data_IF_834349547819
#
_entry.id   IF_834349547819
#
_cell.length_a   1.000
_cell.length_b   1.000
_cell.length_c   1.000
_cell.angle_alpha   90.00
_cell.angle_beta   90.00
_cell.angle_gamma   90.00
#
_symmetry.space_group_name_H-M   'P 1'
#
loop_
_entity.id
_entity.type
_entity.pdbx_description
1 polymer ?
#
# COMPACT_ATOMS: atom_id res chain seq x y z
N UNK A 1 19.98 31.23 29.82
CA UNK A 1 19.60 30.15 30.25
C UNK A 1 20.53 29.27 29.32
N UNK A 2 21.55 28.63 30.03
CA UNK A 2 22.68 27.64 29.05
C UNK A 2 21.61 26.25 28.41
N UNK A 3 21.90 25.94 27.86
CA UNK A 3 21.35 24.48 27.61
C UNK A 3 22.61 23.41 28.47
N UNK A 4 21.93 22.43 29.53
CA UNK A 4 22.10 21.58 30.07
C UNK A 4 23.04 20.41 29.36
N UNK A 5 24.24 20.44 28.58
CA UNK A 5 25.05 19.36 28.08
C UNK A 5 24.69 17.96 28.99
N UNK A 6 23.83 17.19 28.85
CA UNK A 6 23.88 15.62 29.56
C UNK A 6 25.00 14.80 28.80
N UNK A 7 26.58 14.76 29.46
CA UNK A 7 27.53 14.25 28.53
C UNK A 7 27.63 13.15 27.98
N UNK A 8 28.39 12.70 27.18
CA UNK A 8 28.51 11.21 27.07
C UNK A 8 29.47 10.18 27.74
N UNK A 9 29.31 9.01 28.28
CA UNK A 9 30.35 7.76 28.80
C UNK A 9 29.85 6.84 28.25
N UNK A 10 28.75 6.10 27.52
CA UNK A 10 28.42 4.94 27.70
C UNK A 10 28.47 4.22 26.19
N UNK A 11 29.07 4.67 25.19
CA UNK A 11 29.28 4.14 24.02
C UNK A 11 31.15 3.82 24.03
N UNK A 12 31.71 3.07 24.63
CA UNK A 12 33.16 2.59 24.79
C UNK A 12 33.26 1.33 25.08
N UNK A 13 32.09 0.41 24.24
CA UNK A 13 32.21 -0.95 24.61
C UNK A 13 33.29 -1.19 22.75
N UNK A 14 34.87 -1.27 23.03
CA UNK A 14 35.28 -2.07 21.56
C UNK A 14 34.98 -3.01 20.87
N UNK A 15 34.30 -2.70 19.50
CA UNK A 15 34.10 -3.44 18.70
C UNK A 15 35.35 -4.19 17.66
N UNK A 16 35.45 -5.70 17.90
CA UNK A 16 35.98 -5.99 17.37
C UNK A 16 34.28 -7.14 16.65
N UNK A 17 34.24 -7.45 15.55
CA UNK A 17 33.17 -8.16 15.17
C UNK A 17 32.40 -9.16 15.87
N UNK A 18 31.40 -8.62 16.94
CA UNK A 18 30.61 -9.62 17.81
C UNK A 18 30.54 -10.66 16.76
N UNK A 19 30.36 -12.22 17.81
CA UNK A 19 30.11 -13.03 17.18
C UNK A 19 28.15 -12.99 17.87
N UNK A 20 27.55 -13.61 16.90
CA UNK A 20 25.80 -13.70 16.79
C UNK A 20 25.11 -13.40 18.00
N UNK A 21 26.06 -14.06 19.50
CA UNK A 21 25.65 -13.36 20.31
C UNK A 21 25.10 -11.55 21.08
N UNK A 22 25.77 -10.64 20.41
CA UNK A 22 25.82 -9.67 20.77
C UNK A 22 25.12 -8.70 20.14
N UNK A 23 24.31 -9.05 18.50
CA UNK A 23 23.73 -8.40 17.67
C UNK A 23 22.16 -8.25 18.58
N UNK A 24 21.88 -9.58 19.08
CA UNK A 24 20.60 -9.54 19.70
C UNK A 24 20.96 -8.86 21.13
N UNK A 25 22.14 -8.69 21.46
CA UNK A 25 22.52 -7.74 22.92
C UNK A 25 22.67 -6.44 22.78
N UNK A 26 22.61 -5.95 21.38
CA UNK A 26 22.68 -4.72 21.43
C UNK A 26 21.23 -4.54 20.49
N UNK A 27 20.13 -4.61 20.19
CA UNK A 27 18.74 -5.01 19.99
C UNK A 27 18.25 -4.72 21.40
N UNK A 28 17.89 -5.83 21.82
CA UNK A 28 17.67 -5.53 23.91
C UNK A 28 17.88 -4.20 24.21
N UNK A 29 19.19 -4.20 24.59
CA UNK A 29 20.04 -2.71 24.98
C UNK A 29 19.41 -1.50 24.66
N UNK A 30 19.56 -1.79 23.12
CA UNK A 30 18.52 -0.32 22.34
C UNK A 30 16.92 -0.57 22.97
N UNK A 31 16.54 -1.13 22.73
CA UNK A 31 14.93 -1.62 23.09
C UNK A 31 14.69 -1.39 24.62
N UNK A 32 15.54 -2.19 25.56
CA UNK A 32 15.58 -1.81 26.95
C UNK A 32 15.61 -0.05 26.97
N UNK A 33 16.45 0.97 26.63
CA UNK A 33 17.01 2.00 26.37
C UNK A 33 16.13 2.82 26.17
N UNK A 34 15.07 2.47 24.77
CA UNK A 34 14.38 2.92 23.78
C UNK A 34 12.94 3.37 24.82
N UNK A 35 12.66 2.35 25.38
CA UNK A 35 11.70 2.33 26.21
C UNK A 35 11.16 3.41 27.64
N UNK A 36 12.72 4.11 27.87
CA UNK A 36 12.71 4.65 29.03
C UNK A 36 12.69 6.00 28.30
N UNK A 37 12.95 6.56 27.19
CA UNK A 37 12.59 7.62 26.97
C UNK A 37 10.83 8.64 26.35
N UNK A 38 11.60 9.91 26.12
CA UNK A 38 10.33 10.41 25.69
C UNK A 38 10.04 10.05 24.44
N UNK A 39 9.04 10.17 23.80
CA UNK A 39 9.04 10.67 22.22
C UNK A 39 9.48 11.46 21.50
N UNK A 40 10.35 12.42 22.01
CA UNK A 40 11.01 13.57 21.71
C UNK A 40 12.66 12.84 21.35
N UNK A 41 13.05 12.37 22.43
CA UNK A 41 14.75 11.93 22.73
C UNK A 41 14.67 10.42 22.03
N UNK A 42 13.37 9.36 21.83
CA UNK A 42 13.51 8.86 20.58
C UNK A 42 13.63 9.07 19.20
N UNK A 43 12.95 10.31 18.66
CA UNK A 43 13.37 10.84 17.94
C UNK A 43 14.10 11.43 17.49
N UNK A 44 15.00 11.89 18.50
CA UNK A 44 16.65 12.57 18.29
C UNK A 44 17.31 11.55 18.15
N UNK A 45 17.47 10.34 18.65
CA UNK A 45 18.31 9.14 18.73
C UNK A 45 18.30 8.53 16.84
N UNK A 46 17.08 8.59 16.73
CA UNK A 46 16.38 8.09 15.19
C UNK A 46 17.35 9.09 14.08
N UNK A 47 16.98 9.97 14.30
CA UNK A 47 17.87 11.01 13.33
C UNK A 47 19.19 11.52 13.48
N UNK A 48 19.75 10.56 14.92
CA UNK A 48 21.35 10.64 15.01
C UNK A 48 21.85 9.47 14.73
N UNK A 49 20.69 8.63 14.15
CA UNK A 49 21.28 7.06 13.69
C UNK A 49 21.59 7.13 12.11
N UNK A 50 20.51 8.32 11.77
CA UNK A 50 20.50 8.70 10.28
C UNK A 50 21.43 9.97 10.05
N UNK A 51 22.25 10.44 10.83
CA UNK A 51 23.00 11.76 10.85
C UNK A 51 24.44 11.24 9.51
N UNK A 52 24.37 12.24 8.73
CA UNK A 52 25.15 11.59 7.27
C UNK A 52 26.16 13.49 7.33
N UNK A 53 27.30 13.45 7.51
CA UNK A 53 28.49 12.67 7.75
C UNK A 53 28.37 12.42 10.03
N UNK A 54 28.10 11.46 10.37
CA UNK A 54 28.33 11.41 11.69
C UNK A 54 29.00 12.50 12.68
N UNK A 55 28.29 13.61 13.14
CA UNK A 55 28.50 15.12 13.80
C UNK A 55 30.08 14.11 14.89
N UNK A 56 31.04 15.61 14.46
CA UNK A 56 32.17 15.29 15.55
C UNK A 56 31.67 15.22 17.12
N UNK A 57 31.67 14.11 17.55
CA UNK A 57 30.98 13.60 18.66
C UNK A 57 29.77 13.21 19.05
N UNK A 58 29.28 13.09 17.97
CA UNK A 58 28.03 12.45 18.23
C UNK A 58 27.81 10.66 18.75
N UNK A 59 26.93 10.32 19.76
CA UNK A 59 27.28 9.37 20.84
C UNK A 59 27.16 8.13 19.91
N UNK A 60 26.75 7.88 18.51
CA UNK A 60 26.70 6.42 17.70
C UNK A 60 27.87 6.81 16.76
N UNK A 61 28.53 7.40 16.58
CA UNK A 61 29.95 7.40 15.65
C UNK A 61 30.61 6.11 15.65
N UNK A 62 30.46 5.31 14.83
CA UNK A 62 31.33 3.94 14.55
C UNK A 62 30.16 2.85 14.79
N UNK A 63 28.81 2.85 14.93
CA UNK A 63 28.26 1.68 15.70
C UNK A 63 27.92 0.72 14.61
N UNK A 64 27.49 1.30 13.16
CA UNK A 64 27.65 0.13 12.20
C UNK A 64 27.53 0.71 10.89
N UNK A 65 28.02 -0.17 9.45
CA UNK A 65 27.44 0.56 8.55
C UNK A 65 26.11 1.18 8.29
N UNK A 66 25.97 2.00 7.30
CA UNK A 66 25.14 2.93 7.24
C UNK A 66 24.10 2.58 6.87
N UNK A 67 24.26 1.16 5.86
CA UNK A 67 23.05 0.83 5.30
C UNK A 67 21.76 -0.27 6.86
N UNK A 68 22.55 -0.67 7.43
CA UNK A 68 22.36 -1.65 8.94
C UNK A 68 21.74 0.05 9.87
N UNK A 69 22.44 1.29 9.78
CA UNK A 69 21.36 1.56 10.74
C UNK A 69 20.28 2.74 10.40
N UNK A 70 20.45 2.69 8.61
CA UNK A 70 18.84 2.97 7.82
C UNK A 70 18.06 2.10 8.19
N UNK A 71 18.58 0.76 8.17
CA UNK A 71 16.90 -0.25 8.85
C UNK A 71 16.93 -0.21 10.03
N UNK A 72 17.85 -0.09 11.08
CA UNK A 72 17.33 -0.14 12.26
C UNK A 72 16.56 1.19 12.91
N UNK A 73 16.61 2.40 12.19
CA UNK A 73 15.97 4.15 12.63
C UNK A 73 14.55 3.43 12.26
N UNK A 74 14.76 2.80 10.76
CA UNK A 74 12.99 2.85 10.24
C UNK A 74 12.47 1.99 11.33
N UNK A 75 12.97 0.78 11.42
CA UNK A 75 12.45 -0.30 12.54
C UNK A 75 11.88 0.55 14.08
N UNK A 76 12.97 0.72 14.02
CA UNK A 76 12.41 2.05 15.59
C UNK A 76 11.71 2.98 15.55
N UNK A 77 11.09 3.63 14.22
CA UNK A 77 10.14 4.43 13.61
C UNK A 77 8.68 3.40 13.67
N UNK A 78 8.66 2.46 13.32
CA UNK A 78 7.69 1.35 12.97
C UNK A 78 7.19 0.93 14.89
N UNK A 79 8.07 0.68 15.37
CA UNK A 79 8.04 0.79 16.89
C UNK A 79 7.41 1.79 17.80
N UNK A 80 7.45 3.32 17.57
CA UNK A 80 7.15 4.25 17.57
C UNK A 80 5.56 4.43 17.07
N UNK A 81 5.33 4.14 16.18
CA UNK A 81 3.73 3.35 15.71
C UNK A 81 2.94 2.89 16.33
N UNK A 82 3.60 1.66 16.77
CA UNK A 82 3.10 0.54 17.40
C UNK A 82 2.81 1.26 18.45
N UNK A 83 3.30 2.01 19.35
CA UNK A 83 3.31 2.61 20.96
C UNK A 83 2.22 3.63 21.18
N UNK A 84 2.20 4.01 19.46
CA UNK A 84 0.96 5.58 19.65
C UNK A 84 1.49 6.96 19.76
N UNK A 85 3.06 6.52 19.41
CA UNK A 85 4.05 8.09 20.19
C UNK A 85 4.22 8.85 18.69
N UNK A 86 3.99 7.76 17.80
CA UNK A 86 4.75 8.72 16.17
C UNK A 86 4.29 9.91 16.06
N UNK A 87 2.81 9.86 15.92
CA UNK A 87 2.17 10.59 15.59
C UNK A 87 3.00 12.11 16.15
N UNK A 88 3.24 12.33 17.97
CA UNK A 88 3.68 13.88 18.03
C UNK A 88 4.83 14.09 17.79
N UNK A 89 5.95 13.16 16.93
CA UNK A 89 7.21 13.21 16.29
C UNK A 89 7.38 13.12 14.83
N UNK A 90 6.34 13.13 13.98
CA UNK A 90 6.31 12.64 12.58
C UNK A 90 6.83 13.54 12.15
N UNK A 91 7.04 14.71 12.26
CA UNK A 91 7.34 16.13 11.50
C UNK A 91 9.10 16.02 11.68
N UNK A 92 9.22 15.41 12.75
CA UNK A 92 10.92 15.13 13.18
C UNK A 92 11.57 14.36 12.33
N UNK A 93 11.44 13.24 12.11
CA UNK A 93 10.82 12.10 11.79
C UNK A 93 11.29 12.58 10.00
N UNK A 94 10.37 13.04 9.63
CA UNK A 94 9.92 13.02 8.00
C UNK A 94 11.06 14.04 7.60
N UNK A 95 11.60 15.22 8.45
CA UNK A 95 12.83 15.87 8.08
C UNK A 95 13.77 15.26 8.34
N UNK A 96 13.99 14.25 9.04
CA UNK A 96 15.35 13.49 9.08
C UNK A 96 15.59 12.38 8.17
N UNK A 97 14.22 11.94 7.54
CA UNK A 97 14.01 10.78 6.00
C UNK A 97 14.74 11.98 5.37
N UNK A 98 14.08 13.11 5.12
CA UNK A 98 14.13 13.63 4.24
C UNK A 98 15.98 14.03 3.74
N UNK A 99 16.71 14.77 4.78
CA UNK A 99 18.07 14.50 4.66
C UNK A 99 18.38 13.31 4.27
N UNK A 100 18.21 12.31 4.43
CA UNK A 100 19.29 10.75 4.51
C UNK A 100 18.65 11.13 3.49
N UNK A 101 17.47 10.72 3.17
CA UNK A 101 17.53 10.42 1.32
C UNK A 101 18.37 11.58 0.40
N UNK A 102 18.67 12.51 0.72
CA UNK A 102 19.23 13.30 -0.22
C UNK A 102 21.10 13.58 -0.14
N UNK A 103 21.33 12.79 1.12
CA UNK A 103 22.62 12.45 1.84
C UNK A 103 23.09 11.41 0.93
N UNK A 104 21.99 10.31 0.55
CA UNK A 104 22.44 8.76 -0.29
C UNK A 104 22.27 9.35 -1.65
N UNK A 105 21.36 10.31 -2.37
CA UNK A 105 21.18 10.65 -3.45
C UNK A 105 22.51 11.50 -3.96
N UNK A 106 23.00 12.45 -3.00
CA UNK A 106 24.63 13.19 -3.27
C UNK A 106 25.41 11.77 -3.17
N UNK A 107 25.71 11.05 -2.62
CA UNK A 107 27.12 9.69 -2.17
C UNK A 107 27.63 10.39 -1.00
N UNK A 108 26.75 11.73 -0.30
CA UNK A 108 27.36 12.23 1.51
C UNK A 108 26.79 10.87 2.19
N UNK A 109 26.41 9.80 2.05
CA UNK A 109 26.03 8.74 2.91
C UNK A 109 26.15 7.74 1.93
N UNK A 110 27.23 7.14 2.14
CA UNK A 110 27.18 5.50 1.28
C UNK A 110 26.88 4.58 1.39
N UNK A 111 25.88 4.61 0.92
CA UNK A 111 24.51 3.15 0.80
C UNK A 111 24.66 2.28 -0.70
N UNK A 112 25.94 1.33 -0.62
CA UNK A 112 25.93 0.71 -1.98
C UNK A 112 25.28 0.54 -2.43
N UNK A 113 24.21 -0.42 -1.81
CA UNK A 113 22.73 -1.02 -2.09
C UNK A 113 21.74 -0.99 -1.42
N UNK A 114 21.33 0.26 -0.83
CA UNK A 114 19.96 0.32 -0.07
C UNK A 114 18.65 0.07 -0.70
N UNK A 115 18.50 -1.18 0.47
CA UNK A 115 16.88 -1.41 0.08
C UNK A 115 15.80 -1.15 -0.47
N UNK A 116 14.80 -1.43 -1.63
CA UNK A 116 13.97 -0.89 -2.30
C UNK A 116 13.27 -0.26 -1.29
N UNK A 117 12.35 -1.14 -0.09
CA UNK A 117 11.86 -1.10 0.68
C UNK A 117 12.09 0.36 1.75
N UNK A 118 13.58 0.47 2.18
CA UNK A 118 13.58 1.31 2.99
C UNK A 118 14.14 2.86 2.19
N UNK A 119 14.29 2.37 1.33
CA UNK A 119 14.24 3.88 0.03
C UNK A 119 13.04 4.31 -0.22
N UNK A 120 11.80 3.42 0.02
CA UNK A 120 10.27 3.84 -0.40
C UNK A 120 10.07 4.53 0.80
N UNK A 121 10.34 3.58 2.04
CA UNK A 121 9.71 4.09 3.34
C UNK A 121 10.28 5.99 3.76
N UNK A 122 11.69 6.15 3.11
CA UNK A 122 12.35 7.23 2.81
C UNK A 122 11.86 8.48 2.25
N UNK A 123 11.52 7.82 1.33
CA UNK A 123 10.45 8.77 0.44
C UNK A 123 9.45 8.95 0.40
N UNK A 124 8.55 8.25 1.49
CA UNK A 124 7.46 8.43 1.62
C UNK A 124 7.25 9.11 2.75
N UNK A 125 8.22 9.74 3.82
CA UNK A 125 8.78 10.14 5.24
C UNK A 125 8.90 11.36 4.45
N UNK A 126 9.62 11.79 3.62
CA UNK A 126 10.16 12.87 2.89
C UNK A 126 9.41 13.83 1.97
N UNK A 127 8.39 12.54 1.48
CA UNK A 127 7.30 13.62 0.42
C UNK A 127 6.28 14.37 1.33
N UNK A 128 5.89 13.33 2.46
CA UNK A 128 5.18 14.23 3.92
C UNK A 128 5.63 15.53 4.64
N UNK A 129 6.96 15.29 4.78
CA UNK A 129 7.87 16.48 4.87
C UNK A 129 7.67 17.52 4.13
N UNK A 130 7.68 17.44 2.87
CA UNK A 130 7.90 18.86 1.96
C UNK A 130 6.35 18.97 1.90
N UNK A 131 4.62 19.06 1.95
CA UNK A 131 3.56 18.87 2.28
C UNK A 131 3.14 20.08 3.33
N UNK A 132 3.95 20.20 4.35
CA UNK A 132 3.76 20.48 5.40
C UNK A 132 5.05 21.55 5.82
N UNK A 133 5.84 22.06 4.15
CA UNK A 133 6.83 23.05 4.53
C UNK A 133 6.15 24.23 3.81
N UNK A 134 5.83 25.26 3.95
CA UNK A 134 4.77 26.42 2.90
C UNK A 134 5.61 27.07 2.18
N UNK A 135 6.57 27.06 1.50
CA UNK A 135 6.71 27.37 0.77
C UNK A 135 6.59 27.35 -1.07
N UNK A 136 6.28 28.31 -1.61
CA UNK A 136 6.18 28.31 -2.73
C UNK A 136 7.09 27.54 -3.82
N UNK A 137 7.83 26.77 -3.80
CA UNK A 137 8.87 25.53 -4.33
C UNK A 137 7.99 24.25 -4.15
N UNK A 138 6.73 24.14 -3.93
CA UNK A 138 5.63 22.66 -3.24
C UNK A 138 5.95 21.75 -4.47
N UNK A 139 5.70 22.03 -5.72
CA UNK A 139 5.62 20.80 -7.01
C UNK A 139 7.33 20.71 -6.98
N UNK A 140 7.95 21.60 -6.95
CA UNK A 140 9.45 21.39 -7.96
C UNK A 140 10.25 20.45 -6.50
N UNK A 141 9.84 20.53 -5.33
CA UNK A 141 10.76 20.17 -4.13
C UNK A 141 10.05 18.82 -4.35
N UNK A 142 8.94 18.86 -4.20
CA UNK A 142 8.31 17.03 -4.39
C UNK A 142 8.66 16.48 -5.37
N UNK A 143 8.71 17.24 -6.80
CA UNK A 143 9.33 16.57 -8.17
C UNK A 143 11.04 16.00 -7.93
N UNK A 144 11.73 16.53 -7.23
CA UNK A 144 13.14 16.91 -6.90
C UNK A 144 13.40 15.54 -5.63
N UNK A 145 12.32 14.99 -4.67
CA UNK A 145 12.31 14.25 -3.88
C UNK A 145 12.29 12.83 -4.34
N UNK A 146 11.07 13.15 -5.86
CA UNK A 146 10.54 11.83 -6.17
C UNK A 146 11.35 11.30 -7.37
N UNK A 147 12.56 12.51 -7.86
CA UNK A 147 13.17 11.74 -8.55
C UNK A 147 14.83 11.64 -8.30
N UNK A 148 15.37 12.07 -7.23
CA UNK A 148 16.10 11.33 -6.28
C UNK A 148 15.81 9.65 -5.44
N UNK A 149 14.74 9.61 -5.07
CA UNK A 149 14.00 7.83 -5.09
C UNK A 149 13.72 7.35 -6.28
N UNK A 150 13.58 8.12 -7.37
CA UNK A 150 13.53 6.76 -8.61
C UNK A 150 15.26 6.53 -9.28
N UNK A 151 15.64 7.14 -9.07
CA UNK A 151 17.71 7.21 -9.74
C UNK A 151 18.21 6.29 -8.50
N UNK A 152 17.79 6.47 -6.84
CA UNK A 152 18.24 5.53 -6.21
C UNK A 152 17.78 3.90 -5.98
N UNK A 153 16.80 3.67 -6.47
CA UNK A 153 15.92 2.67 -6.89
C UNK A 153 16.03 2.28 -7.83
N UNK A 154 16.32 2.96 -8.81
CA UNK A 154 16.59 2.15 -10.59
C UNK A 154 15.06 1.49 -10.69
N UNK A 155 14.24 2.12 -10.18
CA UNK A 155 13.07 1.99 -10.84
C UNK A 155 12.78 2.02 -12.62
N UNK A 156 11.73 0.91 -13.41
CA UNK A 156 11.90 0.70 -14.75
C UNK A 156 10.92 2.30 -15.04
N UNK A 157 11.16 2.66 -16.12
CA UNK A 157 10.39 3.72 -16.52
C UNK A 157 8.52 3.86 -16.34
N UNK A 158 8.36 2.12 -16.85
CA UNK A 158 6.95 2.18 -16.62
C UNK A 158 6.05 1.82 -15.10
N UNK A 159 7.24 2.02 -14.25
CA UNK A 159 6.58 2.50 -12.86
C UNK A 159 6.44 4.14 -12.79
N UNK A 160 7.38 4.88 -13.16
CA UNK A 160 7.20 6.19 -13.05
C UNK A 160 5.94 6.84 -14.00
N UNK A 161 5.73 5.94 -14.67
CA UNK A 161 4.30 6.94 -15.45
C UNK A 161 3.11 6.86 -15.36
N UNK A 162 2.83 5.81 -13.93
CA UNK A 162 1.77 5.68 -13.22
C UNK A 162 1.64 6.67 -11.97
N UNK A 163 2.87 7.38 -11.04
CA UNK A 163 2.88 8.17 -10.58
C UNK A 163 2.69 9.80 -11.11
N UNK A 164 2.64 9.80 -13.18
CA UNK A 164 1.58 10.78 -13.40
C UNK A 164 0.13 10.62 -13.45
N UNK A 165 -0.57 11.75 -13.09
CA UNK A 165 -1.83 11.71 -12.78
C UNK A 165 -1.83 11.80 -14.64
N UNK A 166 -2.67 10.73 -15.02
CA UNK A 166 -3.78 9.94 -15.92
C UNK A 166 -3.85 8.81 -16.43
N UNK A 167 -2.85 7.70 -15.86
CA UNK A 167 -2.58 6.57 -16.66
C UNK A 167 -3.96 5.59 -15.63
N UNK A 168 -4.98 4.66 -15.83
CA UNK A 168 -5.39 3.92 -14.75
C UNK A 168 -4.43 2.93 -14.55
N UNK A 169 -4.50 2.64 -13.25
CA UNK A 169 -4.07 1.32 -12.63
C UNK A 169 -4.80 0.06 -13.19
N UNK A 170 -3.36 -0.61 -13.50
CA UNK A 170 -4.52 -2.12 -13.97
C UNK A 170 -4.78 -2.99 -12.30
N UNK A 171 -5.78 -3.66 -12.90
CA UNK A 171 -6.76 -4.62 -12.43
C UNK A 171 -5.74 -5.51 -11.28
N UNK A 172 -5.03 -5.92 -12.00
CA UNK A 172 -3.69 -7.24 -11.61
C UNK A 172 -3.09 -6.68 -10.18
N UNK A 173 -2.34 -5.51 -11.09
CA UNK A 173 -1.65 -4.46 -9.79
C UNK A 173 -2.57 -4.34 -8.77
N UNK A 174 -3.46 -3.73 -8.96
CA UNK A 174 -4.58 -3.30 -7.98
C UNK A 174 -4.47 -4.68 -6.67
N UNK A 175 -5.29 -6.10 -7.03
CA UNK A 175 -5.14 -6.66 -6.78
C UNK A 175 -4.25 -7.50 -6.39
N UNK A 176 -2.95 -7.40 -6.87
CA UNK A 176 -1.53 -7.77 -5.82
C UNK A 176 -0.77 -6.96 -5.01
N UNK A 177 -1.27 -5.34 -4.85
CA UNK A 177 -1.36 -4.61 -4.14
C UNK A 177 -1.69 -5.03 -2.86
N UNK A 178 -3.09 -5.03 -2.99
CA UNK A 178 -4.23 -5.27 -2.14
C UNK A 178 -3.81 -6.65 -1.18
N UNK A 179 -3.48 -7.37 -1.95
CA UNK A 179 -2.96 -8.55 -1.13
C UNK A 179 -1.62 -8.94 -0.71
N UNK A 180 -0.62 -8.20 -1.12
CA UNK A 180 0.86 -7.60 -0.37
C UNK A 180 0.45 -7.12 0.62
N UNK A 181 -0.79 -5.83 1.04
CA UNK A 181 -0.93 -5.40 2.26
C UNK A 181 -1.78 -5.96 3.19
N UNK A 182 -2.50 -7.09 2.90
CA UNK A 182 -3.38 -7.97 3.53
C UNK A 182 -2.69 -9.12 4.05
N UNK A 183 -0.98 -9.23 3.46
CA UNK A 183 -0.40 -10.24 3.94
C UNK A 183 0.15 -10.52 5.06
N UNK A 184 0.13 -9.52 6.14
CA UNK A 184 0.26 -9.35 7.56
C UNK A 184 -1.07 -9.61 8.93
N UNK A 185 -2.01 -10.00 7.82
CA UNK A 185 -3.56 -9.58 8.93
C UNK A 185 -4.01 -11.22 8.64
N UNK A 186 -4.06 -11.75 9.58
CA UNK A 186 -4.56 -12.86 9.31
C UNK A 186 -6.32 -12.94 9.48
N UNK A 187 -6.67 -11.79 10.26
CA UNK A 187 -8.44 -12.12 9.70
C UNK A 187 -8.68 -11.56 8.73
N UNK A 188 -7.56 -11.10 7.28
CA UNK A 188 -8.65 -10.38 6.17
C UNK A 188 -8.11 -11.09 5.20
N UNK A 189 -9.00 -11.40 4.38
CA UNK A 189 -8.99 -12.41 3.04
C UNK A 189 -9.63 -11.49 1.78
N UNK A 190 -8.81 -11.81 1.15
CA UNK A 190 -8.70 -10.47 -0.30
C UNK A 190 -9.43 -11.41 -1.42
N UNK A 191 -10.26 -10.59 -1.90
CA UNK A 191 -10.86 -11.10 -3.66
C UNK A 191 -10.28 -10.90 -4.87
N UNK A 192 -10.37 -11.34 -5.61
CA UNK A 192 -9.84 -11.02 -7.41
C UNK A 192 -11.13 -9.80 -7.82
N UNK A 193 -10.58 -8.66 -8.24
CA UNK A 193 -11.54 -7.57 -8.76
C UNK A 193 -12.23 -6.73 -9.61
N UNK A 194 -12.67 -7.77 -10.10
CA UNK A 194 -13.48 -8.31 -11.57
C UNK A 194 -15.04 -9.04 -11.26
N UNK A 195 -15.68 -7.95 -11.14
CA UNK A 195 -17.12 -8.30 -10.44
C UNK A 195 -18.28 -7.95 -11.94
N UNK A 196 -19.02 -8.86 -12.60
CA UNK A 196 -19.39 -7.80 -13.75
C UNK A 196 -21.22 -8.15 -13.41
N UNK A 197 -22.11 -7.13 -13.80
CA UNK A 197 -23.47 -6.32 -13.91
C UNK A 197 -24.09 -7.83 -14.53
N UNK A 198 -24.96 -8.83 -13.65
CA UNK A 198 -25.31 -9.71 -13.92
C UNK A 198 -26.58 -9.11 -14.97
N UNK A 199 -27.35 -7.71 -15.28
CA UNK A 199 -28.04 -7.13 -15.73
C UNK A 199 -27.41 -7.14 -17.48
N UNK A 200 -26.44 -7.50 -17.48
CA UNK A 200 -25.34 -7.49 -18.37
C UNK A 200 -25.14 -8.29 -19.18
N UNK A 201 -25.80 -9.56 -18.19
CA UNK A 201 -25.29 -10.95 -18.88
C UNK A 201 -25.41 -11.35 -20.36
N UNK A 202 -26.07 -10.87 -21.47
CA UNK A 202 -26.28 -10.99 -22.99
C UNK A 202 -25.09 -10.36 -23.52
N UNK A 203 -23.96 -9.08 -22.48
CA UNK A 203 -23.32 -8.49 -23.24
C UNK A 203 -21.66 -9.22 -22.52
N UNK A 204 -21.54 -9.79 -22.37
CA UNK A 204 -20.79 -10.95 -21.89
C UNK A 204 -19.90 -11.87 -22.86
N UNK A 205 -21.16 -12.02 -23.19
CA UNK A 205 -20.96 -12.91 -25.16
C UNK A 205 -20.63 -12.72 -25.90
N UNK A 206 -20.07 -10.90 -25.55
CA UNK A 206 -19.37 -10.46 -26.48
C UNK A 206 -18.05 -10.12 -25.99
N UNK A 207 -17.89 -10.43 -24.80
CA UNK A 207 -16.42 -10.50 -24.05
C UNK A 207 -15.40 -11.69 -24.26
N UNK A 208 -14.30 -11.65 -24.78
CA UNK A 208 -13.25 -12.72 -25.33
C UNK A 208 -13.94 -13.77 -24.26
N UNK A 209 -13.03 -15.05 -24.37
CA UNK A 209 -13.13 -16.28 -23.75
C UNK A 209 -12.82 -16.11 -22.84
N UNK A 210 -11.39 -16.03 -23.50
CA UNK A 210 -10.15 -15.73 -21.64
C UNK A 210 -10.81 -14.97 -20.85
N UNK A 211 -10.86 -14.22 -21.12
CA UNK A 211 -11.91 -12.92 -19.74
C UNK A 211 -12.84 -13.12 -19.26
N UNK A 212 -13.78 -14.32 -20.31
CA UNK A 212 -14.98 -14.68 -19.44
C UNK A 212 -14.93 -15.96 -18.22
N UNK A 213 -13.18 -16.55 -18.94
CA UNK A 213 -13.15 -17.73 -17.79
C UNK A 213 -12.59 -17.12 -16.89
N UNK A 214 -11.92 -15.87 -16.81
CA UNK A 214 -11.08 -15.26 -15.68
C UNK A 214 -12.40 -14.41 -14.86
N UNK A 215 -13.48 -13.93 -15.37
CA UNK A 215 -14.62 -13.33 -14.18
C UNK A 215 -15.37 -14.71 -13.93
N UNK A 216 -15.05 -15.34 -14.71
CA UNK A 216 -16.24 -16.82 -13.61
C UNK A 216 -15.30 -17.06 -12.74
N UNK A 217 -13.87 -17.25 -12.80
CA UNK A 217 -13.39 -17.70 -11.74
C UNK A 217 -12.91 -17.02 -10.40
N UNK A 218 -13.13 -15.88 -10.70
CA UNK A 218 -13.16 -14.47 -9.84
C UNK A 218 -14.32 -14.36 -8.93
N UNK A 219 -15.40 -14.56 -9.46
CA UNK A 219 -17.37 -14.76 -9.25
C UNK A 219 -16.71 -16.31 -8.11
N UNK A 220 -16.37 -17.28 -8.31
CA UNK A 220 -16.65 -18.66 -7.66
C UNK A 220 -15.69 -18.11 -6.71
N UNK A 221 -14.29 -17.92 -6.65
CA UNK A 221 -13.65 -17.55 -5.68
C UNK A 221 -13.85 -16.59 -4.52
N UNK A 222 -14.50 -15.80 -4.58
CA UNK A 222 -15.54 -14.77 -3.88
C UNK A 222 -16.55 -15.13 -3.46
N UNK A 223 -16.97 -16.42 -3.82
CA UNK A 223 -18.29 -16.89 -3.19
C UNK A 223 -17.72 -18.22 -2.26
N UNK A 224 -16.53 -18.86 -2.31
CA UNK A 224 -16.06 -19.31 -2.11
C UNK A 224 -15.13 -19.08 -0.47
N UNK A 225 -14.69 -18.09 -0.79
CA UNK A 225 -13.62 -17.40 0.29
C UNK A 225 -15.09 -16.48 1.17
N UNK A 226 -15.78 -15.91 0.90
CA UNK A 226 -16.97 -15.35 1.78
C UNK A 226 -17.89 -16.78 2.72
N UNK A 227 -18.35 -17.98 2.05
CA UNK A 227 -19.14 -18.86 2.54
C UNK A 227 -17.39 -19.28 3.64
N UNK A 228 -16.78 -19.16 3.66
CA UNK A 228 -15.36 -19.45 4.55
C UNK A 228 -14.70 -18.39 5.72
N UNK A 229 -15.59 -17.20 5.52
CA UNK A 229 -15.23 -16.13 6.09
C UNK A 229 -16.32 -16.58 8.00
N UNK A 230 -15.17 -16.80 8.68
CA UNK A 230 -15.24 -16.72 9.91
C UNK A 230 -15.57 -15.23 10.72
N UNK A 231 -16.73 -15.43 11.81
CA UNK A 231 -16.85 -14.14 12.40
C UNK A 231 -15.03 -13.27 13.14
N UNK A 232 -15.37 -12.49 12.95
CA UNK A 232 -14.23 -11.93 13.26
C UNK A 232 -12.90 -11.34 12.12
N UNK A 233 -13.45 -12.00 10.77
CA UNK A 233 -12.60 -11.97 9.73
C UNK A 233 -13.67 -10.84 8.94
N UNK A 234 -12.62 -9.94 7.91
CA UNK A 234 -13.14 -9.13 6.61
C UNK A 234 -12.92 -9.69 5.15
N UNK A 235 -13.58 -9.55 4.21
CA UNK A 235 -13.37 -10.12 3.05
C UNK A 235 -12.54 -8.72 2.23
N UNK A 236 -11.85 -8.51 1.72
CA UNK A 236 -11.64 -7.17 1.19
C UNK A 236 -11.45 -7.62 -0.29
N UNK A 237 -12.71 -6.89 -1.54
CA UNK A 237 -13.06 -7.17 -2.27
C UNK A 237 -13.28 -5.78 -3.19
N UNK A 238 -11.88 -5.36 -3.68
CA UNK A 238 -12.37 -4.29 -5.07
C UNK A 238 -13.18 -4.51 -6.06
N UNK A 239 -14.00 -3.94 -6.32
CA UNK A 239 -15.05 -4.35 -6.85
C UNK A 239 -14.81 -3.13 -8.79
N UNK A 240 -14.46 -3.93 -9.41
CA UNK A 240 -14.86 -3.29 -10.73
C UNK A 240 -15.90 -3.30 -11.86
N UNK A 241 -16.66 -2.15 -11.67
CA UNK A 241 -17.84 -1.91 -12.23
C UNK A 241 -17.12 -1.75 -14.05
N UNK A 242 -17.65 -2.40 -14.79
CA UNK A 242 -17.09 -2.44 -16.34
C UNK A 242 -18.86 -2.27 -16.92
N UNK A 243 -18.49 -1.03 -17.88
CA UNK A 243 -19.71 -0.32 -18.34
C UNK A 243 -20.24 -1.51 -19.53
N UNK A 244 -20.80 -2.07 -19.78
CA UNK A 244 -21.16 -3.14 -21.02
C UNK A 244 -20.66 -1.70 -22.52
N UNK A 245 -19.80 -1.99 -23.23
CA UNK A 245 -19.37 -2.44 -24.54
C UNK A 245 -18.15 -2.63 -24.98
N UNK A 246 -17.56 -3.60 -24.23
CA UNK A 246 -15.86 -3.72 -24.61
C UNK A 246 -16.03 -4.60 -26.26
N UNK A 247 -16.02 -3.79 -27.36
CA UNK A 247 -15.84 -4.15 -28.56
C UNK A 247 -14.74 -5.59 -28.07
N UNK A 248 -15.08 -6.43 -29.60
CA UNK A 248 -14.01 -7.61 -29.51
C UNK A 248 -12.42 -6.99 -30.07
N UNK A 249 -12.25 -7.19 -28.92
CA UNK A 249 -10.51 -6.69 -28.88
C UNK A 249 -9.88 -5.73 -28.04
N UNK A 250 -10.95 -5.38 -27.26
CA UNK A 250 -10.85 -4.32 -26.25
C UNK A 250 -9.96 -4.65 -24.75
N UNK A 251 -9.49 -4.10 -23.85
CA UNK A 251 -9.09 -4.02 -22.48
C UNK A 251 -10.41 -3.74 -21.52
N UNK A 252 -10.35 -4.65 -20.75
CA UNK A 252 -11.68 -4.08 -19.63
C UNK A 252 -11.39 -3.01 -18.84
N UNK A 253 -11.83 -1.92 -19.13
CA UNK A 253 -11.69 -0.56 -18.42
C UNK A 253 -13.07 -0.52 -17.61
N UNK A 254 -13.09 0.36 -16.27
CA UNK A 254 -14.21 0.33 -15.36
C UNK A 254 -13.77 1.39 -14.18
N UNK A 255 -15.22 1.08 -13.67
CA UNK A 255 -14.98 1.97 -12.29
C UNK A 255 -14.76 1.06 -11.33
N UNK A 256 -13.71 1.51 -10.06
CA UNK A 256 -13.68 0.51 -9.28
C UNK A 256 -14.21 1.37 -8.30
N UNK A 257 -14.84 0.30 -7.04
CA UNK A 257 -15.31 0.12 -5.58
C UNK A 257 -14.44 -0.43 -4.64
N UNK A 258 -14.35 -0.06 -3.59
CA UNK A 258 -14.17 -0.53 -2.26
C UNK A 258 -15.20 -1.44 -1.52
N UNK A 259 -14.93 -2.72 -1.74
CA UNK A 259 -15.84 -3.28 -0.86
C UNK A 259 -15.50 -4.07 0.28
N UNK A 260 -15.68 -3.86 1.46
CA UNK A 260 -15.70 -4.66 2.64
C UNK A 260 -16.59 -5.54 3.32
N UNK A 261 -16.68 -6.89 3.37
CA UNK A 261 -17.09 -7.63 3.61
C UNK A 261 -17.24 -8.44 4.95
N UNK A 262 -17.97 -7.98 5.88
CA UNK A 262 -17.87 -8.74 7.17
C UNK A 262 -18.99 -9.79 7.30
N UNK A 263 -18.86 -11.13 7.97
CA UNK A 263 -19.63 -12.04 8.50
C UNK A 263 -19.97 -11.34 10.21
N UNK A 264 -21.67 -10.90 9.84
CA UNK A 264 -22.54 -11.11 11.67
C UNK A 264 -23.40 -11.82 11.44
N UNK A 265 -23.43 -12.72 12.38
CA UNK A 265 -24.27 -13.98 12.62
C UNK A 265 -24.54 -15.00 11.26
N UNK A 266 -25.75 -15.06 10.56
CA UNK A 266 -26.42 -15.65 9.44
C UNK A 266 -26.08 -14.44 8.42
N UNK A 267 -25.79 -12.95 8.32
CA UNK A 267 -25.38 -12.40 7.59
C UNK A 267 -24.32 -12.08 7.35
N UNK A 268 -24.39 -11.35 5.98
CA UNK A 268 -23.06 -10.87 5.42
C UNK A 268 -23.58 -9.01 5.26
N UNK A 269 -22.17 -8.70 5.97
CA UNK A 269 -22.76 -6.66 5.41
C UNK A 269 -21.62 -6.75 4.57
N UNK A 270 -22.04 -6.02 3.99
CA UNK A 270 -21.21 -5.31 2.51
C UNK A 270 -21.12 -3.75 2.61
N UNK A 271 -19.82 -2.90 3.55
CA UNK A 271 -19.81 -1.61 2.98
C UNK A 271 -19.13 -1.34 1.46
N UNK A 272 -19.78 -0.45 1.25
CA UNK A 272 -19.40 -0.49 -0.20
C UNK A 272 -18.83 1.02 -0.60
N UNK A 273 -17.46 1.39 -0.72
CA UNK A 273 -17.02 2.92 -0.81
C UNK A 273 -17.07 2.97 -2.43
N UNK A 274 -16.94 4.48 -2.65
CA UNK A 274 -17.10 4.71 -3.99
C UNK A 274 -16.55 6.47 -3.86
N UNK A 275 -15.70 6.47 -5.01
CA UNK A 275 -15.15 7.43 -5.25
C UNK A 275 -15.87 8.40 -6.55
N UNK A 276 -16.67 7.74 -7.20
CA UNK A 276 -17.36 8.18 -8.21
C UNK A 276 -18.76 8.51 -7.37
N UNK A 277 -19.78 9.45 -7.98
CA UNK A 277 -21.13 9.17 -8.13
C UNK A 277 -21.60 9.77 -9.36
N UNK A 278 -21.28 8.42 -10.07
CA UNK A 278 -21.72 8.63 -11.76
C UNK A 278 -22.63 6.93 -11.74
N UNK A 279 -22.70 7.11 -13.27
CA UNK A 279 -23.49 6.05 -13.41
C UNK A 279 -24.08 4.38 -13.28
N UNK A 280 -22.87 4.41 -12.58
CA UNK A 280 -23.09 2.44 -11.47
C UNK A 280 -23.83 3.09 -10.43
N UNK A 281 -25.14 2.95 -10.54
CA UNK A 281 -26.44 3.19 -9.37
C UNK A 281 -25.90 2.10 -8.23
N UNK A 282 -26.45 2.55 -7.23
CA UNK A 282 -26.44 1.66 -5.86
C UNK A 282 -27.21 -0.11 -6.15
N UNK A 283 -28.29 0.09 -7.17
CA UNK A 283 -28.71 -0.79 -7.47
C UNK A 283 -28.52 -2.03 -8.29
N UNK A 284 -27.34 -1.81 -8.94
CA UNK A 284 -26.42 -1.87 -10.00
C UNK A 284 -25.07 -3.06 -9.35
N UNK A 285 -24.80 -1.91 -8.31
CA UNK A 285 -23.95 -2.56 -7.57
C UNK A 285 -24.12 -3.44 -6.15
N UNK A 286 -25.38 -3.05 -5.97
CA UNK A 286 -25.97 -4.31 -5.20
C UNK A 286 -26.43 -5.64 -6.30
N UNK A 287 -26.90 -5.72 -7.25
CA UNK A 287 -27.11 -6.42 -8.03
C UNK A 287 -25.99 -7.64 -8.25
N UNK A 288 -24.41 -6.86 -8.19
CA UNK A 288 -23.13 -7.44 -8.28
C UNK A 288 -23.11 -8.39 -7.45
N UNK A 289 -23.02 -7.60 -6.16
CA UNK A 289 -22.68 -8.10 -4.76
C UNK A 289 -23.75 -9.28 -4.76
N UNK A 290 -24.87 -9.28 -4.80
CA UNK A 290 -25.98 -9.99 -4.68
C UNK A 290 -26.00 -11.37 -5.42
N UNK A 291 -25.10 -11.69 -6.29
CA UNK A 291 -24.81 -13.10 -6.99
C UNK A 291 -23.81 -13.67 -5.87
N UNK A 292 -22.73 -13.23 -5.04
CA UNK A 292 -21.78 -13.67 -3.75
C UNK A 292 -22.34 -14.48 -2.44
N UNK A 293 -24.23 -13.67 -2.23
CA UNK A 293 -24.19 -14.72 -0.98
C UNK A 293 -25.89 -14.64 -1.84
N UNK A 294 -26.26 -15.85 -0.89
CA UNK A 294 -28.30 -15.41 -1.35
C UNK A 294 -28.60 -14.12 -0.29
N UNK A 295 -30.12 -13.89 -1.42
CA UNK A 295 -30.68 -12.94 -1.40
C UNK A 295 -30.81 -12.44 0.01
N UNK A 296 -31.27 -13.09 0.70
CA UNK A 296 -32.08 -12.26 2.34
C UNK A 296 -30.63 -12.51 2.76
N UNK A 297 -29.54 -13.03 2.42
CA UNK A 297 -28.57 -13.12 4.03
C UNK A 297 -27.71 -11.74 4.02
N UNK A 298 -27.73 -10.82 2.59
CA UNK A 298 -26.67 -9.85 2.29
C UNK A 298 -27.64 -8.59 3.07
N UNK A 299 -26.67 -7.67 3.52
CA UNK A 299 -26.71 -6.09 4.10
C UNK A 299 -25.96 -5.31 3.13
N UNK A 300 -25.98 -4.53 2.25
CA UNK A 300 -25.28 -3.33 1.78
C UNK A 300 -25.64 -2.06 1.98
N UNK A 301 -24.46 -1.09 2.50
CA UNK A 301 -24.35 0.13 2.65
C UNK A 301 -23.31 0.50 1.55
N UNK A 302 -24.01 1.66 1.21
CA UNK A 302 -23.60 2.51 0.40
C UNK A 302 -23.21 3.88 0.76
N UNK A 303 -21.83 4.26 0.38
CA UNK A 303 -21.00 5.35 1.57
C UNK A 303 -20.31 5.91 -0.34
N UNK A 304 -20.99 6.83 -0.98
CA UNK A 304 -20.27 7.63 -2.36
C UNK A 304 -20.81 8.93 -2.28
N UNK A 305 -19.08 9.15 -2.83
CA UNK A 305 -19.19 10.78 -2.56
C UNK A 305 -18.02 10.97 -4.17
N UNK A 306 -18.52 11.77 -4.92
CA UNK A 306 -17.59 12.25 -5.70
C UNK A 306 -16.49 13.38 -5.92
N UNK A 307 -15.28 12.57 -5.24
CA UNK A 307 -13.92 13.35 -5.24
C UNK A 307 -12.37 13.17 -5.59
N UNK A 308 -13.07 12.08 -6.64
CA UNK A 308 -12.04 11.50 -7.65
C UNK A 308 -11.33 12.36 -8.47
N UNK A 309 -10.03 12.16 -8.93
CA UNK A 309 -9.52 13.06 -9.84
C UNK A 309 -8.61 11.95 -10.72
N UNK A 310 -8.87 12.51 -12.11
CA UNK A 310 -8.00 11.65 -12.89
C UNK A 310 -7.66 10.13 -13.27
N UNK A 311 -9.10 9.47 -12.57
CA UNK A 311 -9.19 7.75 -12.59
C UNK A 311 -8.37 7.39 -11.53
N UNK A 312 -8.53 8.16 -10.44
CA UNK A 312 -7.83 7.28 -9.20
C UNK A 312 -8.92 6.39 -8.42
N UNK A 313 -9.76 5.63 -8.84
CA UNK A 313 -10.38 5.28 -8.37
C UNK A 313 -9.72 3.60 -7.78
N UNK A 314 -9.14 2.98 -8.70
CA UNK A 314 -8.11 2.24 -8.22
C UNK A 314 -7.45 2.63 -6.79
N UNK A 315 -6.71 3.55 -6.84
CA UNK A 315 -5.84 4.27 -5.68
C UNK A 315 -6.59 4.44 -4.51
N UNK A 316 -7.58 4.97 -4.38
CA UNK A 316 -8.60 5.32 -3.89
C UNK A 316 -9.55 4.23 -3.06
N UNK A 317 -9.43 3.03 -3.69
CA UNK A 317 -9.84 1.95 -3.37
C UNK A 317 -8.97 1.24 -2.68
N UNK A 318 -7.63 1.19 -3.07
CA UNK A 318 -6.78 1.20 -2.84
C UNK A 318 -6.46 1.20 -0.66
N UNK A 319 -6.50 2.89 -0.74
CA UNK A 319 -6.03 3.66 -0.04
C UNK A 319 -6.85 2.95 1.18
N UNK A 320 -8.07 3.56 0.79
CA UNK A 320 -9.60 3.36 1.98
C UNK A 320 -9.38 1.49 2.73
N UNK A 321 -9.00 0.52 2.03
CA UNK A 321 -8.61 -0.77 2.59
C UNK A 321 -7.42 -0.50 3.69
N UNK A 322 -6.42 -0.01 3.24
CA UNK A 322 -5.14 0.13 3.69
C UNK A 322 -6.02 1.35 5.03
N UNK A 323 -6.63 1.88 5.24
CA UNK A 323 -7.05 2.94 6.58
C UNK A 323 -8.39 1.58 7.05
N UNK A 324 -8.80 0.93 6.26
CA UNK A 324 -9.38 -0.29 7.39
C UNK A 324 -8.60 -1.41 8.03
N UNK A 325 -7.22 -1.46 7.83
CA UNK A 325 -6.30 -2.22 8.35
C UNK A 325 -5.68 -1.61 9.03
N UNK A 326 -6.17 -0.44 9.29
CA UNK A 326 -4.87 0.47 10.33
C UNK A 326 -6.66 0.38 11.29
N UNK A 327 -7.73 0.00 10.92
CA UNK A 327 -8.76 0.69 11.80
C UNK A 327 -10.13 -0.48 11.61
N UNK A 328 -9.13 -1.76 12.00
CA UNK A 328 -10.25 -3.12 12.16
C UNK A 328 -10.84 -3.24 13.26
N UNK A 329 -10.80 -2.64 14.37
CA UNK A 329 -11.99 -2.70 15.48
C UNK A 329 -13.17 -2.06 14.93
N UNK A 330 -13.17 -0.88 14.26
CA UNK A 330 -14.33 0.14 13.93
C UNK A 330 -15.07 -0.91 12.38
N UNK A 331 -14.54 -1.81 11.93
CA UNK A 331 -15.53 -2.57 11.02
C UNK A 331 -16.62 -3.41 11.83
N UNK A 332 -16.04 -4.07 13.00
CA UNK A 332 -17.02 -4.76 13.70
C UNK A 332 -18.07 -3.92 14.72
N UNK A 333 -18.19 -2.56 14.44
CA UNK A 333 -18.79 -1.49 15.23
C UNK A 333 -20.01 -1.25 14.85
N UNK A 334 -20.34 -1.24 13.33
CA UNK A 334 -21.16 -1.04 12.11
C UNK A 334 -21.65 0.11 11.28
N UNK A 335 -22.37 0.03 10.66
CA UNK A 335 -22.71 0.92 9.64
C UNK A 335 -22.36 2.74 9.89
N UNK A 336 -22.33 3.05 11.18
CA UNK A 336 -22.30 4.68 11.67
C UNK A 336 -20.64 4.79 11.58
N UNK A 337 -20.00 3.75 12.35
CA UNK A 337 -18.13 3.90 12.12
C UNK A 337 -18.09 3.84 10.97
N UNK A 338 -18.69 2.86 10.19
CA UNK A 338 -18.24 3.01 8.52
C UNK A 338 -18.49 4.08 7.84
N UNK A 339 -19.23 4.95 8.01
CA UNK A 339 -19.58 6.48 7.64
C UNK A 339 -18.75 7.25 8.08
N UNK A 340 -18.41 7.35 9.92
CA UNK A 340 -17.19 7.72 9.89
C UNK A 340 -15.97 7.83 9.38
N UNK A 341 -15.86 6.86 8.72
CA UNK A 341 -14.28 6.19 8.75
C UNK A 341 -14.51 6.83 6.83
N UNK A 342 -15.61 6.72 6.12
CA UNK A 342 -15.53 7.56 4.98
C UNK A 342 -15.47 8.47 4.84
N UNK A 343 -16.24 9.93 5.35
CA UNK A 343 -16.29 11.20 6.03
C UNK A 343 -14.63 11.56 6.01
N UNK A 344 -14.45 10.93 7.25
CA UNK A 344 -12.98 11.40 7.51
C UNK A 344 -11.90 11.27 6.35
N UNK A 345 -11.99 9.70 5.44
CA UNK A 345 -11.49 10.06 4.29
C UNK A 345 -11.79 10.74 3.08
N UNK A 346 -12.47 11.18 3.13
CA UNK A 346 -13.10 12.25 1.96
C UNK A 346 -12.15 13.66 2.67
N UNK A 347 -12.45 13.61 3.93
CA UNK A 347 -11.65 14.85 4.56
C UNK A 347 -9.97 15.24 4.42
N UNK A 348 -10.00 14.06 4.50
CA UNK A 348 -8.01 13.94 4.44
C UNK A 348 -8.07 14.04 2.93
N UNK A 349 -8.83 13.42 1.81
CA UNK A 349 -7.99 13.84 0.69
C UNK A 349 -8.40 15.21 0.10
N UNK A 350 -9.90 16.18 0.61
CA UNK A 350 -9.82 17.38 0.64
C UNK A 350 -8.42 18.63 1.20
N UNK A 351 -8.12 17.62 2.33
CA UNK A 351 -7.20 18.69 3.05
C UNK A 351 -5.82 18.39 2.33
N UNK A 352 -5.61 17.36 1.62
CA UNK A 352 -4.31 17.04 0.81
C UNK A 352 -4.66 18.22 -0.55
N UNK A 353 -5.78 18.79 -1.19
CA UNK A 353 -5.80 19.04 -2.26
C UNK A 353 -5.60 20.43 -1.64
N UNK A 354 -6.10 21.19 -0.25
CA UNK A 354 -6.03 22.54 0.05
C UNK A 354 -4.79 22.48 0.36
N UNK A 355 -3.68 21.77 1.32
CA UNK A 355 -2.18 22.24 1.39
C UNK A 355 -1.49 22.33 -0.04
N UNK A 356 -1.87 21.45 -1.29
CA UNK A 356 -1.57 21.47 -2.65
C UNK A 356 -1.99 23.14 -3.40
N UNK A 357 -2.49 23.50 -2.69
CA UNK A 357 -3.07 25.04 -3.29
C UNK A 357 -4.07 24.93 -4.18
N UNK A 358 -4.94 23.96 -3.93
CA UNK A 358 -5.84 23.51 -4.79
C UNK A 358 -5.82 22.69 -6.12
N UNK A 359 -4.60 22.31 -6.24
CA UNK A 359 -4.16 22.02 -7.33
C UNK A 359 -4.58 20.13 -7.52
N UNK A 360 -5.31 20.08 -8.15
CA UNK A 360 -5.74 18.97 -8.49
C UNK A 360 -4.74 17.58 -9.29
N UNK A 361 -4.52 18.69 -9.82
CA UNK A 361 -2.93 17.37 -11.08
C UNK A 361 -2.23 16.85 -9.66
N UNK A 362 -1.59 17.94 -8.98
CA UNK A 362 -0.55 18.02 -7.77
C UNK A 362 -1.18 16.56 -6.88
N UNK A 363 -2.52 17.01 -6.56
CA UNK A 363 -3.06 16.29 -5.67
C UNK A 363 -3.08 14.72 -5.86
N UNK A 364 -3.73 14.37 -7.06
CA UNK A 364 -3.76 13.38 -7.79
C UNK A 364 -2.17 12.36 -8.22
N UNK A 365 -1.33 13.15 -8.66
CA UNK A 365 0.19 12.98 -8.58
C UNK A 365 0.47 12.46 -7.30
N UNK A 366 0.51 13.41 -6.20
CA UNK A 366 0.87 12.59 -4.98
C UNK A 366 -0.08 11.00 -4.10
N UNK A 367 -0.62 10.92 -4.31
CA UNK A 367 -2.04 9.90 -4.07
C UNK A 367 -1.26 8.70 -5.26
N UNK A 368 -0.99 8.91 -6.52
CA UNK A 368 -0.28 7.47 -7.13
C UNK A 368 1.44 7.59 -6.05
N UNK A 369 1.99 8.88 -6.07
CA UNK A 369 3.34 8.38 -5.75
C UNK A 369 3.16 7.71 -4.41
N UNK A 370 2.18 8.24 -3.50
CA UNK A 370 1.98 7.77 -2.08
C UNK A 370 1.94 5.84 -2.27
N UNK A 371 0.61 5.13 -3.02
CA UNK A 371 0.17 4.50 -3.52
C UNK A 371 1.12 3.41 -4.03
N UNK A 372 2.54 4.07 -4.88
CA UNK A 372 3.46 3.31 -5.83
C UNK A 372 4.46 3.24 -4.61
N UNK A 373 4.97 3.75 -3.66
CA UNK A 373 5.57 3.81 -2.12
C UNK A 373 4.64 2.50 -1.66
N UNK A 374 3.82 2.64 -0.89
CA UNK A 374 3.12 1.71 -0.27
C UNK A 374 3.28 0.18 -0.77
N UNK A 375 3.14 0.02 -2.69
CA UNK A 375 3.11 -1.18 -2.98
C UNK A 375 4.48 -1.57 -2.84
N UNK A 376 6.61 -1.03 -3.20
CA UNK A 376 7.24 -0.85 -2.78
C UNK A 376 7.38 -1.61 -1.21
N UNK A 377 6.43 -0.39 -0.17
CA UNK A 377 7.14 -1.04 1.27
C UNK A 377 6.36 -2.24 1.87
N UNK A 378 4.89 -2.12 0.78
CA UNK A 378 4.85 -4.50 1.09
C UNK A 378 5.15 -5.12 0.96
N UNK A 379 6.25 -5.01 -0.67
CA UNK A 379 6.91 -5.87 -1.14
C UNK A 379 6.61 -6.35 -2.26
N UNK A 380 6.22 -5.52 -3.30
CA UNK A 380 5.43 -5.73 -4.64
C UNK A 380 7.20 -5.29 -5.38
N UNK A 381 7.32 -6.43 -6.27
CA UNK A 381 8.23 -6.42 -7.08
C UNK A 381 8.50 -5.35 -8.25
N UNK A 382 9.00 -4.62 -8.96
CA UNK A 382 8.95 -3.39 -9.37
C UNK A 382 9.07 -4.39 -10.95
N UNK A 383 9.95 -5.34 -11.29
CA UNK A 383 9.67 -6.33 -12.21
C UNK A 383 8.78 -6.85 -12.46
N UNK A 384 7.79 -7.90 -11.54
CA UNK A 384 6.34 -8.40 -12.19
C UNK A 384 5.65 -7.17 -12.55
N UNK A 385 5.68 -5.70 -11.77
CA UNK A 385 5.21 -4.84 -12.68
C UNK A 385 4.95 -4.40 -14.38
N UNK A 386 6.09 -4.38 -14.70
CA UNK A 386 6.70 -4.48 -15.75
C UNK A 386 6.25 -5.39 -16.90
N UNK A 387 6.15 -6.66 -16.19
CA UNK A 387 5.88 -8.01 -16.79
C UNK A 387 4.35 -7.98 -16.92
N UNK A 388 3.32 -7.12 -15.73
CA UNK A 388 1.92 -6.93 -15.44
C UNK A 388 1.28 -6.17 -16.50
N UNK A 389 2.15 -5.08 -17.09
CA UNK A 389 1.92 -3.72 -18.07
C UNK A 389 2.48 -4.49 -19.34
N UNK A 390 3.37 -5.12 -19.53
CA UNK A 390 3.65 -5.62 -20.93
C UNK A 390 3.64 -6.98 -21.23
N UNK A 391 2.66 -8.03 -20.80
CA UNK A 391 1.57 -9.16 -21.03
C UNK A 391 1.49 -8.63 -21.70
N UNK A 392 1.73 -8.52 -23.46
CA UNK A 392 0.71 -8.29 -24.49
C UNK A 392 -0.43 -9.66 -23.91
N UNK A 393 -2.04 -9.50 -23.52
CA UNK A 393 -2.63 -9.90 -24.29
C UNK A 393 -2.42 -10.83 -25.44
N UNK A 394 -2.20 -12.02 -25.35
CA UNK A 394 -1.35 -12.96 -26.50
C UNK A 394 -1.95 -12.90 -27.55
N UNK A 395 -1.42 -11.59 -28.64
CA UNK A 395 -0.87 -12.02 -30.17
C UNK A 395 -0.29 -12.94 -30.63
N UNK A 396 -0.85 -14.43 -29.42
CA UNK A 396 -0.28 -15.36 -29.77
C UNK A 396 -2.05 -16.31 -30.39
N UNK A 397 -1.45 -16.63 -31.60
CA UNK A 397 -2.58 -17.85 -32.43
C UNK A 397 -2.95 -19.29 -31.47
N UNK A 398 -3.74 -18.88 -31.38
CA UNK A 398 -4.01 -20.70 -30.08
C UNK A 398 -3.67 -21.86 -31.03
N UNK A 399 -1.69 -21.93 -30.62
CA UNK A 399 -1.67 -23.46 -30.74
C UNK A 399 -2.47 -24.23 -29.36
N UNK A 400 -3.03 -24.88 -29.79
CA UNK A 400 -3.77 -25.84 -28.86
C UNK A 400 -2.69 -26.24 -27.34
N UNK A 401 -2.61 -26.08 -26.18
CA UNK A 401 -2.51 -27.01 -25.00
C UNK A 401 -2.14 -25.96 -23.73
N UNK A 402 -2.13 -24.65 -24.01
CA UNK A 402 -1.31 -23.65 -22.73
C UNK A 402 -2.28 -23.63 -21.93
N UNK A 403 -2.86 -23.97 -21.09
CA UNK A 403 -3.56 -22.92 -20.10
C UNK A 403 -3.14 -21.29 -19.67
N UNK A 404 -3.42 -20.63 -19.69
CA UNK A 404 -3.33 -18.95 -19.11
C UNK A 404 -3.30 -19.59 -17.75
N UNK A 405 -3.86 -20.74 -17.00
CA UNK A 405 -3.45 -20.91 -15.49
C UNK A 405 -2.74 -21.01 -15.09
N UNK A 406 -1.71 -21.99 -15.58
CA UNK A 406 -0.51 -21.66 -15.86
C UNK A 406 0.64 -20.83 -15.48
N UNK A 407 0.88 -19.49 -15.84
CA UNK A 407 1.80 -18.44 -15.91
C UNK A 407 0.94 -17.55 -14.20
N UNK A 408 -0.59 -17.77 -14.30
CA UNK A 408 -0.65 -17.16 -13.09
C UNK A 408 -0.49 -17.89 -11.91
N UNK A 409 -0.24 -19.08 -11.46
CA UNK A 409 0.08 -19.78 -10.49
C UNK A 409 1.70 -19.56 -10.01
N UNK A 410 2.67 -19.25 -11.44
CA UNK A 410 3.90 -19.36 -11.26
C UNK A 410 4.28 -17.51 -10.90
N UNK A 411 3.37 -16.58 -11.18
CA UNK A 411 3.08 -15.73 -10.88
C UNK A 411 3.42 -15.25 -9.05
N UNK A 412 2.47 -15.63 -8.38
CA UNK A 412 2.06 -15.77 -7.33
C UNK A 412 2.98 -16.32 -6.33
N UNK A 413 3.91 -16.90 -6.80
CA UNK A 413 5.13 -17.71 -5.78
C UNK A 413 4.00 -19.05 -4.51
N UNK A 414 2.84 -19.29 -5.09
CA UNK A 414 2.24 -20.31 -4.21
C UNK A 414 2.96 -21.95 -4.63
N UNK A 415 4.18 -21.69 -5.02
CA UNK A 415 4.87 -23.35 -3.99
C UNK A 415 5.51 -23.39 -2.26
N UNK A 416 4.00 -22.94 -1.79
CA UNK A 416 3.80 -24.25 -0.40
C UNK A 416 4.20 -25.53 -0.92
N UNK A 417 4.89 -26.02 -0.46
CA UNK A 417 5.71 -27.56 -0.73
C UNK A 417 4.13 -28.44 0.26
N UNK A 418 3.52 -28.89 -0.87
CA UNK A 418 2.33 -29.84 -0.97
C UNK A 418 3.01 -30.84 -1.48
N UNK A 419 4.17 -31.58 -0.54
CA UNK A 419 4.44 -32.93 -0.77
C UNK A 419 3.13 -33.68 -1.21
N UNK A 420 2.70 -34.26 -1.96
CA UNK A 420 1.72 -35.62 -1.70
C UNK A 420 2.39 -36.94 -1.15
N UNK A 421 1.99 -37.28 -0.49
CA UNK A 421 2.08 -38.36 0.18
C UNK A 421 0.89 -39.20 -0.58
N UNK A 422 0.69 -40.56 -1.19
CA UNK A 422 0.29 -41.11 -2.16
C UNK A 422 0.49 -41.21 -3.01
N UNK A 423 1.87 -41.37 -3.51
CA UNK A 423 1.52 -43.07 -4.22
C UNK A 423 2.95 -43.49 -4.29
N UNK A 424 3.41 -44.41 -4.32
CA UNK A 424 4.69 -45.56 -4.25
C UNK A 424 6.06 -44.94 -3.13
#
# INVERSE_FOLDING_TARGET
>A
MQPTLFAPAIITAKIFPPPPYEEQALRRRLEDYFNRFTPADKADVIAQLWAAPPEPGGALKGLAPPGETLGLGLALCDRMAQDGEYTTVQHHLAYAAHKVLFSIASGAMPVPHPPLKHLARLCHMALKWQLIQPTVAGEAALNDVWHNFCQLAQLPAEFSAIALAREQVDWHVLHQSISLLCAPHDNVVVSPTVLYNPIHQDSIKDVARYLRDELTLGLNLAREKLKQLLEGQMLLLPMMSVPIYPYEGTVLTGHFSAVVAVKKDEYWHFAIFDSLDDSDTEPLKEAVLAQLVPKKRGRYYFFQQHFQQRNDCAIHAFNFFSRCLTLKQTYWSGPEQWGQLFDDYCQETADLTLMLGEDSTLSSTMLRRYFMLECLINGYRPDEWAMVQNAPVLRREPRRGLSLSHSFRHLLGCTGHYRRLEDN
#
